data_IF_442055643131
#
_entry.id   IF_442055643131
#
_cell.length_a   1.000
_cell.length_b   1.000
_cell.length_c   1.000
_cell.angle_alpha   90.00
_cell.angle_beta   90.00
_cell.angle_gamma   90.00
#
_symmetry.space_group_name_H-M   'P 1'
#
loop_
_entity.id
_entity.type
_entity.pdbx_description
1 polymer ?
#
# COMPACT_ATOMS: atom_id res chain seq x y z
N UNK A 1 -17.53 23.32 -4.01
CA UNK A 1 -17.89 23.52 -3.10
C UNK A 1 -16.61 22.77 -2.10
N UNK A 2 -15.95 23.97 -1.13
CA UNK A 2 -14.82 23.16 -0.51
C UNK A 2 -15.70 22.24 0.23
N UNK A 3 -14.84 20.63 0.10
CA UNK A 3 -15.46 19.68 0.93
C UNK A 3 -14.39 19.76 2.09
N UNK A 4 -15.21 19.22 3.06
CA UNK A 4 -14.45 19.20 4.58
C UNK A 4 -13.94 17.94 4.70
N UNK A 5 -12.57 18.03 5.54
CA UNK A 5 -11.73 16.79 5.53
C UNK A 5 -11.40 16.21 7.00
N UNK A 6 -11.70 15.01 7.79
CA UNK A 6 -10.77 14.96 8.50
C UNK A 6 -9.67 13.75 8.30
N UNK A 7 -8.46 14.15 8.77
CA UNK A 7 -7.31 12.57 8.90
C UNK A 7 -7.52 11.73 10.03
N UNK A 8 -7.43 10.60 9.99
CA UNK A 8 -7.40 9.53 10.86
C UNK A 8 -5.89 8.77 10.19
N UNK A 9 -4.81 9.04 12.06
CA UNK A 9 -3.40 8.56 11.80
C UNK A 9 -3.68 7.67 12.66
N UNK A 10 -3.70 6.30 12.83
CA UNK A 10 -3.85 4.87 13.86
C UNK A 10 -2.00 4.51 13.86
N UNK A 11 -1.57 5.01 14.90
CA UNK A 11 -0.19 5.16 15.72
C UNK A 11 -0.24 3.91 16.63
N UNK A 12 1.09 3.52 16.76
CA UNK A 12 1.41 2.67 17.76
C UNK A 12 2.95 1.93 17.84
N UNK A 13 3.34 2.86 19.20
CA UNK A 13 4.84 2.96 19.37
C UNK A 13 5.51 3.80 18.18
N UNK A 14 5.08 5.12 17.64
CA UNK A 14 5.35 5.91 16.67
C UNK A 14 6.14 7.47 16.83
N UNK A 15 6.92 7.14 18.03
CA UNK A 15 7.47 8.31 18.66
C UNK A 15 8.35 8.70 17.85
N UNK A 16 9.03 7.85 17.23
CA UNK A 16 10.13 8.74 16.11
C UNK A 16 9.34 9.06 14.84
N UNK A 17 8.87 9.00 14.38
CA UNK A 17 7.88 8.85 12.83
C UNK A 17 7.00 9.71 12.78
N UNK A 18 6.19 10.03 14.01
CA UNK A 18 4.83 10.90 14.04
C UNK A 18 5.07 12.46 13.97
N UNK A 19 6.00 12.84 14.34
CA UNK A 19 6.10 14.00 14.43
C UNK A 19 6.77 14.57 12.65
N UNK A 20 7.33 13.82 12.13
CA UNK A 20 7.31 13.81 10.15
C UNK A 20 6.23 14.46 9.29
N UNK A 21 5.35 13.04 10.06
CA UNK A 21 4.16 12.82 9.81
C UNK A 21 2.99 14.47 9.44
N UNK A 22 3.17 14.58 10.75
CA UNK A 22 2.55 15.90 11.29
C UNK A 22 2.92 17.05 10.69
N UNK A 23 4.15 17.33 10.90
CA UNK A 23 4.91 18.33 10.08
C UNK A 23 4.15 18.24 8.74
N UNK A 24 4.24 17.53 8.20
CA UNK A 24 3.66 17.37 6.73
C UNK A 24 2.74 17.73 6.18
N UNK A 25 1.67 17.56 7.35
CA UNK A 25 0.10 17.80 7.35
C UNK A 25 -0.28 19.35 7.36
N UNK A 26 1.04 19.69 8.18
CA UNK A 26 0.69 21.14 8.90
C UNK A 26 0.96 22.10 7.54
N UNK A 27 1.56 21.75 6.57
CA UNK A 27 2.38 22.51 5.45
C UNK A 27 1.09 22.23 4.02
N UNK A 28 0.22 21.43 3.95
CA UNK A 28 -0.64 21.24 2.84
C UNK A 28 -1.26 22.54 2.54
N UNK A 29 -1.14 22.23 1.22
CA UNK A 29 -1.67 23.69 0.12
C UNK A 29 -3.41 23.59 0.64
N UNK A 30 -3.91 22.02 0.59
CA UNK A 30 -5.52 22.44 1.21
C UNK A 30 -5.39 21.49 2.96
N UNK A 31 -6.19 22.90 3.46
CA UNK A 31 -5.86 22.37 5.43
C UNK A 31 -7.04 21.27 5.34
N UNK A 32 -6.28 20.31 6.41
CA UNK A 32 -8.01 19.13 6.97
C UNK A 32 -8.40 20.56 8.09
N UNK A 33 -9.59 19.79 7.61
CA UNK A 33 -10.50 20.05 9.20
C UNK A 33 -10.33 20.12 10.26
N UNK A 34 -9.86 18.40 10.46
CA UNK A 34 -9.66 18.01 11.49
C UNK A 34 -8.29 16.98 11.56
N UNK A 35 -7.40 16.61 12.21
CA UNK A 35 -6.36 15.69 12.14
C UNK A 35 -7.06 14.63 13.71
N UNK A 36 -7.06 12.92 13.84
CA UNK A 36 -7.01 11.89 14.77
C UNK A 36 -6.17 11.44 14.85
N UNK A 37 -5.57 11.74 15.57
CA UNK A 37 -4.44 10.42 15.89
C UNK A 37 -4.83 9.31 16.32
N UNK A 38 -5.28 8.15 16.27
CA UNK A 38 -5.41 7.36 17.38
C UNK A 38 -3.97 6.74 17.87
N UNK A 39 -3.64 6.44 19.30
CA UNK A 39 -2.79 6.11 19.80
C UNK A 39 -3.41 5.05 20.56
N UNK A 40 -2.99 3.55 19.89
CA UNK A 40 -3.84 2.40 20.24
C UNK A 40 -2.69 1.74 21.52
N UNK A 41 -2.65 2.68 22.39
CA UNK A 41 -1.88 2.21 23.65
C UNK A 41 -0.33 1.96 23.69
N UNK A 42 0.23 2.71 22.70
CA UNK A 42 1.71 3.23 22.99
C UNK A 42 2.43 3.78 23.94
N UNK A 43 3.68 3.16 24.47
CA UNK A 43 4.13 2.93 25.83
C UNK A 43 5.41 3.94 25.15
N UNK A 44 5.89 4.76 24.16
CA UNK A 44 7.25 5.22 24.05
C UNK A 44 7.07 6.74 23.64
N UNK A 45 6.23 7.84 24.31
CA UNK A 45 5.60 8.73 24.36
C UNK A 45 5.00 9.54 23.02
N UNK A 46 4.18 8.66 22.23
CA UNK A 46 3.47 9.01 20.72
C UNK A 46 2.17 10.08 20.86
N UNK A 47 1.88 9.59 21.62
CA UNK A 47 0.87 10.71 22.66
C UNK A 47 1.27 12.15 22.97
N UNK A 48 2.21 11.97 23.92
CA UNK A 48 2.65 13.37 24.13
C UNK A 48 3.46 14.16 22.43
N UNK A 49 3.61 13.20 21.49
CA UNK A 49 3.95 13.79 20.29
C UNK A 49 2.99 14.54 19.77
N UNK A 50 2.15 13.83 19.82
CA UNK A 50 1.17 14.10 19.14
C UNK A 50 0.18 15.60 19.92
N UNK A 51 0.05 15.81 20.69
CA UNK A 51 -0.64 16.62 21.54
C UNK A 51 0.13 17.83 21.53
N UNK A 52 1.72 17.47 21.27
CA UNK A 52 2.50 19.04 21.53
C UNK A 52 2.36 19.41 20.13
N UNK A 53 2.13 18.73 19.23
CA UNK A 53 1.94 18.85 17.69
C UNK A 53 0.40 20.18 17.88
N UNK A 54 -0.57 20.06 18.71
CA UNK A 54 -1.39 20.53 19.00
C UNK A 54 -2.78 20.10 17.95
N UNK A 55 -2.77 18.28 17.53
CA UNK A 55 -3.69 17.23 16.88
C UNK A 55 -4.60 16.76 18.17
N UNK A 56 -5.71 16.49 18.23
CA UNK A 56 -6.52 15.68 18.83
C UNK A 56 -5.99 14.12 18.97
N UNK A 57 -6.08 13.65 20.39
CA UNK A 57 -5.61 12.48 20.08
C UNK A 57 -7.09 11.54 20.97
N UNK A 58 -6.91 10.23 20.56
CA UNK A 58 -7.83 9.36 20.54
C UNK A 58 -7.23 8.26 21.25
N UNK A 59 -7.40 7.67 22.39
CA UNK A 59 -6.86 6.62 23.11
C UNK A 59 -7.77 5.22 23.56
N UNK A 60 -7.63 4.12 22.96
CA UNK A 60 -9.04 3.23 23.35
C UNK A 60 -8.63 2.64 24.61
N UNK A 61 -9.46 2.21 25.55
CA UNK A 61 -9.08 1.99 26.37
C UNK A 61 -8.48 0.45 27.04
N UNK A 62 -7.65 -0.13 25.42
CA UNK A 62 -6.87 -1.52 25.14
C UNK A 62 -6.42 -1.14 24.11
N UNK A 63 -5.33 -1.84 23.65
CA UNK A 63 -4.44 -2.08 22.49
C UNK A 63 -5.68 -2.48 21.89
N UNK A 64 -6.20 -2.51 20.16
CA UNK A 64 -7.22 -2.69 19.47
C UNK A 64 -6.69 -4.43 18.52
N UNK A 65 -5.26 -3.96 18.39
CA UNK A 65 -5.23 -5.53 18.02
C UNK A 65 -4.49 -5.11 16.13
N UNK A 66 -5.49 -4.00 15.55
CA UNK A 66 -4.72 -4.24 14.32
C UNK A 66 -5.32 -2.38 14.31
N UNK A 67 -4.30 -1.98 12.40
CA UNK A 67 -4.55 -0.96 11.97
C UNK A 67 -6.10 -0.62 12.22
N UNK A 68 -6.36 -1.31 11.09
CA UNK A 68 -8.19 -0.87 11.17
C UNK A 68 -8.95 -0.88 12.25
N UNK A 69 -8.79 -1.58 13.21
CA UNK A 69 -9.44 -1.48 14.51
C UNK A 69 -9.15 -0.43 14.96
N UNK A 70 -7.96 0.64 14.71
CA UNK A 70 -7.94 1.86 15.69
C UNK A 70 -8.55 3.09 14.56
N UNK A 71 -8.31 2.43 13.28
CA UNK A 71 -8.90 3.59 12.37
C UNK A 71 -10.61 3.90 12.41
N UNK A 72 -11.17 2.50 12.96
CA UNK A 72 -12.43 2.23 12.65
C UNK A 72 -12.88 3.16 14.57
N UNK A 73 -12.23 3.12 15.76
CA UNK A 73 -12.34 3.82 16.65
C UNK A 73 -12.11 4.91 16.37
N UNK A 74 -11.72 5.79 15.60
CA UNK A 74 -12.11 7.30 15.38
C UNK A 74 -13.23 7.39 14.03
N UNK A 75 -13.74 6.74 13.70
CA UNK A 75 -14.77 6.78 12.40
C UNK A 75 -15.79 7.64 13.06
N UNK A 76 -16.42 7.16 14.33
CA UNK A 76 -17.64 8.00 15.19
C UNK A 76 -17.49 8.98 15.10
N UNK A 77 -16.14 9.72 15.51
CA UNK A 77 -15.89 10.92 15.47
C UNK A 77 -15.88 11.86 14.21
N UNK A 78 -15.68 11.59 12.88
CA UNK A 78 -15.61 11.89 11.65
C UNK A 78 -16.78 12.29 11.29
N UNK A 79 -16.95 14.09 11.04
CA UNK A 79 -17.64 14.58 10.84
C UNK A 79 -17.88 15.22 9.10
N UNK A 80 -16.84 14.97 9.09
CA UNK A 80 -16.68 15.82 7.65
C UNK A 80 -17.13 15.11 6.25
N UNK A 81 -17.15 15.53 5.06
CA UNK A 81 -17.86 15.06 3.66
C UNK A 81 -16.67 13.71 3.52
N UNK A 82 -15.13 14.25 4.09
CA UNK A 82 -14.18 13.27 3.62
C UNK A 82 -13.08 12.54 4.50
N UNK A 83 -13.29 11.78 4.67
CA UNK A 83 -12.26 10.45 5.63
C UNK A 83 -10.91 10.15 4.87
N UNK A 84 -9.91 10.82 5.49
CA UNK A 84 -8.53 10.49 4.88
C UNK A 84 -7.83 9.42 6.29
N UNK A 85 -7.22 8.87 5.55
CA UNK A 85 -6.44 7.07 6.14
C UNK A 85 -5.25 7.10 5.88
N UNK A 86 -4.07 7.42 7.08
CA UNK A 86 -2.50 7.81 6.52
C UNK A 86 -1.94 7.19 7.74
N UNK A 87 -1.11 6.58 6.90
CA UNK A 87 0.31 5.74 8.26
C UNK A 87 1.12 6.85 9.00
N UNK A 88 1.09 6.63 10.70
CA UNK A 88 1.81 7.18 11.46
C UNK A 88 3.25 7.57 10.80
N UNK A 89 3.88 7.30 9.90
CA UNK A 89 5.08 7.28 9.40
C UNK A 89 5.34 7.44 7.65
N UNK A 90 4.41 8.18 7.17
CA UNK A 90 3.90 8.38 5.95
C UNK A 90 3.93 10.03 5.76
N UNK A 91 4.70 10.80 5.23
CA UNK A 91 5.21 11.78 5.21
C UNK A 91 4.33 12.15 3.76
N UNK A 92 3.20 13.45 3.66
CA UNK A 92 2.71 14.22 2.29
C UNK A 92 3.58 15.45 1.52
N UNK A 93 3.74 15.55 -0.24
CA UNK A 93 3.93 16.47 -0.85
C UNK A 93 2.68 17.74 -0.18
N UNK A 94 3.88 18.49 -0.53
CA UNK A 94 2.71 20.04 0.08
C UNK A 94 1.31 19.97 -0.55
N UNK A 95 0.96 19.92 -1.70
CA UNK A 95 0.19 19.65 -2.20
C UNK A 95 -0.52 18.09 -2.73
N UNK A 96 -0.21 17.53 -1.58
CA UNK A 96 -0.96 16.05 -1.98
C UNK A 96 -2.18 15.81 -1.40
N UNK A 97 -2.80 16.27 -0.15
CA UNK A 97 -3.78 16.20 0.39
C UNK A 97 -4.79 17.73 -0.92
N UNK A 98 -4.14 18.44 -1.57
CA UNK A 98 -5.41 18.90 -2.39
C UNK A 98 -5.69 18.29 -3.74
N UNK A 99 -4.57 17.19 -3.99
CA UNK A 99 -5.12 16.10 -5.38
C UNK A 99 -5.55 15.03 -4.82
N UNK A 100 -5.37 14.79 -3.31
CA UNK A 100 -6.61 14.12 -2.94
C UNK A 100 -8.30 14.10 -3.28
N UNK A 101 -8.67 15.53 -2.93
CA UNK A 101 -9.69 16.19 -2.91
C UNK A 101 -9.76 16.50 -4.01
N UNK A 102 -9.08 16.80 -5.34
CA UNK A 102 -9.49 16.84 -6.54
C UNK A 102 -9.88 15.77 -7.24
N UNK A 103 -9.28 14.48 -6.91
CA UNK A 103 -9.63 12.93 -7.13
C UNK A 103 -11.61 12.92 -6.66
N UNK A 104 -11.84 13.83 -5.95
CA UNK A 104 -13.06 13.10 -5.15
C UNK A 104 -14.20 14.18 -6.43
N UNK A 105 -13.80 14.85 -7.02
CA UNK A 105 -14.70 15.76 -7.36
C UNK A 105 -15.89 15.14 -7.64
N UNK A 106 -15.95 14.17 -8.52
CA UNK A 106 -16.94 13.40 -9.52
C UNK A 106 -17.28 12.81 -8.15
N UNK A 107 -18.98 13.12 -7.42
CA UNK A 107 -19.46 12.63 -6.93
C UNK A 107 -19.74 10.65 -6.79
N UNK A 108 -19.77 9.98 -8.20
CA UNK A 108 -19.36 8.97 -8.17
C UNK A 108 -18.41 8.04 -7.50
N UNK A 109 -17.16 8.90 -7.41
CA UNK A 109 -16.04 8.42 -6.65
C UNK A 109 -16.12 8.05 -5.12
N UNK A 110 -16.20 6.64 -4.53
CA UNK A 110 -16.15 6.73 -3.38
C UNK A 110 -15.12 6.32 -2.64
N UNK A 111 -13.47 6.33 -3.38
CA UNK A 111 -12.48 6.37 -2.55
C UNK A 111 -11.56 6.82 -3.93
N UNK A 112 -10.14 7.35 -3.35
CA UNK A 112 -9.14 7.77 -4.27
C UNK A 112 -8.00 7.36 -3.59
N UNK A 113 -6.84 6.70 -3.95
CA UNK A 113 -5.73 6.17 -3.46
C UNK A 113 -4.24 6.70 -4.49
N UNK A 114 -3.34 7.28 -3.83
CA UNK A 114 -2.08 8.27 -3.88
C UNK A 114 -1.15 7.72 -4.76
N UNK A 115 0.29 8.54 -5.10
CA UNK A 115 1.55 8.13 -5.48
C UNK A 115 1.96 7.83 -4.36
N UNK A 116 2.51 6.71 -3.80
CA UNK A 116 3.47 6.16 -2.98
C UNK A 116 5.38 6.06 -3.25
N UNK A 117 6.13 6.63 -2.88
CA UNK A 117 6.59 6.79 -2.76
C UNK A 117 8.22 6.22 -1.68
N UNK A 118 9.05 5.28 -1.49
CA UNK A 118 9.36 5.58 -0.04
C UNK A 118 10.32 6.89 -0.04
N UNK A 119 9.98 6.83 1.61
CA UNK A 119 10.81 8.62 1.70
C UNK A 119 12.18 8.52 2.07
N UNK A 120 12.41 6.93 2.26
CA UNK A 120 14.27 6.86 2.55
C UNK A 120 14.58 5.46 1.52
N UNK A 121 15.74 5.94 1.10
CA UNK A 121 16.06 5.10 0.25
C UNK A 121 17.85 4.81 0.18
N UNK A 122 18.25 3.99 0.79
CA UNK A 122 19.38 3.75 1.43
C UNK A 122 19.95 2.13 1.49
N UNK A 123 19.04 1.35 1.95
CA UNK A 123 19.56 0.26 2.30
C UNK A 123 19.18 -0.47 0.67
N UNK A 124 19.64 -1.60 0.37
CA UNK A 124 19.18 -2.84 -0.36
C UNK A 124 17.58 -2.77 -0.72
N UNK A 125 17.09 -3.18 0.70
CA UNK A 125 15.89 -3.54 0.69
C UNK A 125 14.74 -2.30 0.76
N UNK A 126 15.29 -0.97 1.04
CA UNK A 126 14.44 0.22 0.68
C UNK A 126 14.57 0.96 -0.80
N UNK A 127 15.78 0.45 -1.47
CA UNK A 127 16.41 0.87 -2.97
C UNK A 127 15.25 -0.38 -4.16
N UNK A 128 15.30 -1.33 -3.25
CA UNK A 128 14.48 -2.56 -3.61
C UNK A 128 13.09 -2.12 -3.55
N UNK A 129 11.86 -1.66 -2.97
CA UNK A 129 10.87 -1.71 -2.85
C UNK A 129 10.85 -0.05 -3.51
N UNK A 130 11.72 0.79 -3.41
CA UNK A 130 11.63 2.23 -4.35
C UNK A 130 11.11 2.30 -5.77
N UNK A 131 11.60 0.92 -6.82
CA UNK A 131 12.03 0.69 -7.98
C UNK A 131 10.36 -0.22 -7.67
N UNK A 132 10.23 -1.18 -6.74
CA UNK A 132 8.62 -2.01 -6.78
C UNK A 132 7.68 -0.75 -7.14
N UNK A 133 7.54 0.21 -6.49
CA UNK A 133 6.70 1.55 -6.12
C UNK A 133 6.96 2.41 -7.43
N UNK A 134 7.47 2.70 -7.94
CA UNK A 134 8.03 3.17 -8.91
C UNK A 134 7.51 2.57 -10.15
N UNK A 135 7.54 1.75 -10.25
CA UNK A 135 6.60 0.39 -11.47
C UNK A 135 5.39 0.29 -11.10
N UNK A 136 5.17 -0.50 -10.07
CA UNK A 136 3.76 -0.45 -9.71
C UNK A 136 2.88 0.81 -9.68
N UNK A 137 3.39 1.56 -9.48
CA UNK A 137 2.48 3.28 -9.38
C UNK A 137 2.57 4.20 -10.46
N UNK A 138 3.35 3.57 -11.47
CA UNK A 138 3.28 4.30 -12.79
C UNK A 138 3.16 3.69 -13.71
N UNK A 139 3.02 1.71 -13.88
CA UNK A 139 2.54 0.94 -15.14
C UNK A 139 1.12 0.73 -14.29
N UNK A 140 1.66 -0.52 -13.37
CA UNK A 140 -0.14 -1.08 -12.86
C UNK A 140 -1.00 -0.06 -12.15
N UNK A 141 -0.79 0.46 -11.60
CA UNK A 141 -2.20 1.45 -11.26
C UNK A 141 -2.44 2.26 -12.07
N UNK A 142 -1.69 3.17 -13.12
CA UNK A 142 -2.10 4.08 -14.25
C UNK A 142 -2.86 2.59 -15.32
N UNK A 143 -2.77 1.68 -15.88
CA UNK A 143 -3.49 0.72 -16.41
C UNK A 143 -5.08 0.20 -15.63
N UNK A 144 -4.73 0.16 -14.32
CA UNK A 144 -6.33 0.18 -13.61
C UNK A 144 -7.02 1.47 -13.09
N UNK A 145 -6.50 2.61 -13.56
CA UNK A 145 -7.24 3.40 -12.90
C UNK A 145 -8.27 3.90 -14.50
N UNK A 146 -7.49 3.44 -15.51
CA UNK A 146 -8.10 3.76 -16.97
C UNK A 146 -9.76 2.66 -16.37
N UNK A 147 -9.78 1.77 -16.15
CA UNK A 147 -10.87 1.13 -15.78
C UNK A 147 -11.57 1.76 -14.79
N UNK A 148 -11.17 2.34 -13.81
CA UNK A 148 -11.60 3.03 -12.72
C UNK A 148 -11.91 2.05 -11.24
N UNK A 149 -11.22 1.22 -11.21
CA UNK A 149 -10.87 -0.29 -10.68
C UNK A 149 -9.13 -0.63 -10.43
N UNK A 150 -8.85 0.28 -9.74
CA UNK A 150 -7.06 -0.36 -9.19
C UNK A 150 -7.42 -1.15 -7.93
N UNK A 151 -6.77 -1.78 -8.08
CA UNK A 151 -6.78 -3.33 -7.25
C UNK A 151 -6.77 -3.26 -5.72
N UNK A 152 -6.31 -1.98 -5.21
CA UNK A 152 -6.22 -1.61 -3.90
C UNK A 152 -6.01 -0.45 -3.72
N UNK A 153 -6.64 0.36 -3.02
CA UNK A 153 -6.95 1.58 -2.04
C UNK A 153 -5.65 1.84 -1.06
N UNK A 154 -4.27 2.00 -1.28
CA UNK A 154 -3.56 1.65 -0.75
C UNK A 154 -3.76 2.42 1.30
N UNK A 155 -3.31 1.48 1.88
CA UNK A 155 -3.71 2.14 3.38
C UNK A 155 -2.88 3.77 3.44
N UNK A 156 -1.86 3.40 3.24
CA UNK A 156 -0.77 4.24 3.52
C UNK A 156 -0.84 5.73 3.25
N UNK A 157 -2.07 6.03 2.32
CA UNK A 157 -2.52 7.27 2.64
C UNK A 157 -3.39 6.96 1.04
N UNK A 158 -4.73 7.35 1.45
CA UNK A 158 -6.19 7.29 0.80
C UNK A 158 -7.21 7.96 1.59
N UNK A 159 -7.90 8.42 0.59
CA UNK A 159 -9.11 9.16 0.93
C UNK A 159 -10.67 8.64 0.57
N UNK A 160 -11.51 8.86 1.31
CA UNK A 160 -13.16 8.11 1.28
C UNK A 160 -13.91 9.02 1.07
N UNK A 161 -15.05 8.82 0.54
CA UNK A 161 -16.60 9.25 1.49
C UNK A 161 -16.78 9.14 2.71
N UNK A 162 -16.87 9.96 3.72
CA UNK A 162 -17.11 9.31 5.05
C UNK A 162 -18.60 8.91 5.11
N UNK A 163 -19.46 9.33 4.38
CA UNK A 163 -20.93 8.37 4.49
C UNK A 163 -20.64 7.02 3.42
N UNK A 164 -19.96 7.06 2.71
CA UNK A 164 -19.84 5.50 1.68
C UNK A 164 -18.63 4.59 2.67
N UNK A 165 -17.71 4.91 3.46
CA UNK A 165 -17.14 4.59 4.34
C UNK A 165 -17.79 3.82 5.93
N UNK A 166 -18.84 4.93 5.73
CA UNK A 166 -19.45 4.47 7.26
C UNK A 166 -20.51 3.26 7.17
N UNK A 167 -21.01 3.56 5.64
CA UNK A 167 -22.31 2.52 5.22
C UNK A 167 -21.67 0.68 4.81
N UNK A 168 -19.99 1.10 5.29
CA UNK A 168 -19.59 -0.25 4.88
C UNK A 168 -18.61 -1.04 6.37
N UNK A 169 -19.40 -0.08 7.53
CA UNK A 169 -18.60 -0.03 8.96
C UNK A 169 -17.20 0.18 8.96
N UNK A 170 -16.94 0.88 8.19
CA UNK A 170 -15.74 1.55 8.35
C UNK A 170 -14.01 0.02 7.60
N UNK A 171 -12.99 0.10 7.67
CA UNK A 171 -12.20 -1.02 7.68
C UNK A 171 -12.36 -2.28 8.24
N UNK A 172 -12.39 -3.35 7.08
CA UNK A 172 -12.76 -4.59 7.53
C UNK A 172 -11.79 -5.50 8.50
N UNK A 173 -11.94 -6.03 9.18
CA UNK A 173 -11.05 -6.57 10.35
C UNK A 173 -11.02 -7.91 9.70
N UNK A 174 -11.00 -8.52 8.54
CA UNK A 174 -11.25 -10.11 8.30
C UNK A 174 -9.92 -10.69 7.74
N UNK A 175 -8.38 -10.06 6.95
CA UNK A 175 -7.89 -9.95 6.46
C UNK A 175 -7.05 -9.17 6.68
N UNK A 176 -5.71 -9.77 6.93
CA UNK A 176 -4.36 -8.81 7.01
C UNK A 176 -4.05 -7.94 6.16
N UNK A 177 -5.01 -7.86 5.11
CA UNK A 177 -5.05 -5.98 3.96
C UNK A 177 -6.52 -5.51 3.85
N UNK A 178 -6.32 -4.71 5.17
CA UNK A 178 -7.76 -4.42 5.26
C UNK A 178 -8.54 -3.27 4.09
N UNK A 179 -7.07 -2.60 3.49
CA UNK A 179 -7.33 -1.56 2.38
C UNK A 179 -7.58 -2.54 1.33
N UNK A 180 -7.35 -3.53 1.30
CA UNK A 180 -7.62 -4.52 -0.28
C UNK A 180 -8.36 -5.13 0.08
N UNK A 181 -9.51 -5.52 0.84
CA UNK A 181 -10.49 -6.51 1.63
C UNK A 181 -11.69 -5.18 1.56
N UNK A 182 -11.44 -3.92 1.47
CA UNK A 182 -12.53 -2.71 1.79
C UNK A 182 -12.51 -2.59 0.12
N UNK A 183 -11.01 -2.28 -0.25
CA UNK A 183 -11.76 -2.01 -2.05
C UNK A 183 -12.52 -2.75 -2.77
N UNK A 184 -12.23 -4.31 -2.57
CA UNK A 184 -13.07 -5.21 -2.87
C UNK A 184 -14.80 -5.32 -2.72
N UNK A 185 -14.73 -5.18 -1.01
CA UNK A 185 -16.21 -4.95 -1.03
C UNK A 185 -16.75 -3.80 -1.78
N UNK A 186 -15.76 -2.13 -2.31
CA UNK A 186 -16.76 -1.20 -2.56
C UNK A 186 -16.94 -1.59 -4.25
N UNK A 187 -15.93 -2.48 -4.65
CA UNK A 187 -16.22 -3.00 -6.48
C UNK A 187 -17.56 -3.96 -6.32
N UNK A 188 -17.49 -5.02 -5.20
CA UNK A 188 -19.38 -5.71 -5.16
C UNK A 188 -20.56 -5.18 -4.66
N UNK A 189 -20.41 -3.81 -4.74
CA UNK A 189 -21.52 -3.03 -4.28
C UNK A 189 -21.42 -1.82 -5.59
N UNK A 190 -20.68 -1.79 -6.55
CA UNK A 190 -20.95 -1.03 -7.78
C UNK A 190 -19.99 0.40 -7.51
N UNK A 191 -19.20 0.53 -6.62
CA UNK A 191 -18.52 1.77 -5.82
C UNK A 191 -17.28 2.16 -6.73
N UNK A 192 -17.27 3.24 -7.59
CA UNK A 192 -15.82 3.60 -8.18
C UNK A 192 -14.98 3.85 -6.98
N UNK A 193 -14.07 3.35 -7.43
CA UNK A 193 -12.14 3.81 -6.84
C UNK A 193 -11.54 4.95 -7.81
N UNK A 194 -10.41 5.53 -7.60
CA UNK A 194 -9.75 6.17 -8.60
C UNK A 194 -8.32 6.27 -8.10
N UNK A 195 -7.41 6.72 -9.04
CA UNK A 195 -5.63 6.93 -8.62
C UNK A 195 -5.67 8.23 -9.36
N UNK A 196 -4.31 8.59 -8.63
CA UNK A 196 -4.09 9.89 -8.96
C UNK A 196 -2.51 9.88 -8.76
N UNK A 197 -1.53 9.73 -9.51
CA UNK A 197 -0.13 9.96 -9.49
C UNK A 197 0.24 11.78 -9.55
N UNK A 198 -0.52 12.89 -8.99
CA UNK A 198 -0.46 13.72 -8.60
C UNK A 198 -0.09 13.58 -6.88
N UNK A 199 -0.79 13.06 -6.77
CA UNK A 199 -1.15 12.71 -4.81
C UNK A 199 0.25 12.19 -4.79
N UNK A 200 1.78 12.60 -4.04
CA UNK A 200 2.51 11.85 -3.44
C UNK A 200 2.73 12.04 -2.01
N UNK A 201 3.06 10.62 -1.75
CA UNK A 201 3.31 10.18 -0.15
C UNK A 201 4.37 9.49 -0.05
N UNK A 202 5.12 9.48 1.36
CA UNK A 202 6.76 9.23 1.58
C UNK A 202 6.90 8.60 2.75
N UNK A 203 5.82 6.81 2.85
CA UNK A 203 6.53 6.07 3.86
C UNK A 203 7.66 5.98 4.01
N UNK A 204 8.05 5.01 5.42
CA UNK A 204 9.04 5.06 5.72
C UNK A 204 8.86 3.36 5.52
N UNK A 205 9.99 2.84 4.79
CA UNK A 205 9.93 1.36 4.46
C UNK A 205 10.88 0.32 5.45
N UNK A 206 10.85 -0.74 5.40
CA UNK A 206 11.79 -1.77 6.29
C UNK A 206 13.50 -1.56 5.68
N UNK A 207 13.90 -1.04 6.38
CA UNK A 207 15.68 -1.36 6.74
C UNK A 207 16.48 -2.44 6.32
N UNK A 208 15.39 -3.29 6.98
CA UNK A 208 17.01 -4.73 7.34
C UNK A 208 15.45 -5.73 6.68
N UNK A 209 16.50 -6.82 6.86
CA UNK A 209 15.74 -8.10 6.08
C UNK A 209 14.76 -8.57 7.01
N UNK A 210 14.77 -8.49 8.45
CA UNK A 210 13.74 -9.00 9.73
C UNK A 210 12.78 -7.93 9.64
N UNK A 211 12.18 -7.05 9.17
CA UNK A 211 11.62 -6.00 9.18
C UNK A 211 10.60 -6.18 7.84
N UNK A 212 11.47 -6.45 6.76
CA UNK A 212 11.02 -6.56 5.49
C UNK A 212 10.10 -8.27 4.91
N UNK A 213 10.91 -9.08 6.28
CA UNK A 213 10.06 -10.10 6.03
C UNK A 213 8.79 -10.29 6.78
N UNK A 214 8.79 -8.93 7.88
CA UNK A 214 7.14 -9.16 8.03
C UNK A 214 6.34 -8.53 7.34
N UNK A 215 6.60 -7.53 6.98
CA UNK A 215 5.99 -6.91 5.88
C UNK A 215 5.55 -7.91 4.76
N UNK A 216 6.30 -8.06 4.08
CA UNK A 216 5.63 -9.62 3.10
C UNK A 216 5.61 -10.13 3.50
N UNK A 217 5.25 -11.42 4.32
CA UNK A 217 4.85 -12.32 5.00
C UNK A 217 3.05 -11.91 5.57
N UNK A 218 2.95 -10.27 5.68
CA UNK A 218 1.96 -10.15 6.11
C UNK A 218 0.88 -9.47 4.53
N UNK A 219 1.63 -9.29 3.66
CA UNK A 219 0.74 -8.67 3.07
C UNK A 219 0.94 -9.98 1.79
N UNK A 220 1.85 -10.56 1.36
CA UNK A 220 1.07 -12.20 0.70
C UNK A 220 0.27 -12.55 1.32
N UNK A 221 0.10 -12.94 2.78
CA UNK A 221 -0.87 -13.75 3.32
C UNK A 221 -2.60 -13.06 3.16
N UNK A 222 -2.21 -11.70 3.21
CA UNK A 222 -3.08 -10.90 3.18
C UNK A 222 -3.84 -10.79 1.95
N UNK A 223 -3.15 -11.03 0.59
CA UNK A 223 -3.62 -10.85 -0.84
C UNK A 223 -4.18 -12.34 -0.96
N UNK A 224 -3.82 -13.12 -0.26
CA UNK A 224 -4.13 -14.58 -0.81
C UNK A 224 -5.76 -14.89 0.10
N UNK A 225 -5.87 -14.13 1.59
CA UNK A 225 -6.96 -14.19 2.30
C UNK A 225 -8.21 -13.56 1.32
N UNK A 226 -7.66 -12.14 0.68
CA UNK A 226 -8.79 -11.39 -0.17
C UNK A 226 -9.38 -12.39 -0.98
N UNK A 227 -8.24 -13.04 -1.49
CA UNK A 227 -8.47 -13.71 -3.11
C UNK A 227 -9.46 -14.93 -2.81
N UNK A 228 -9.19 -15.77 -1.09
CA UNK A 228 -10.11 -16.78 -0.32
C UNK A 228 -11.80 -16.11 -0.51
N UNK A 229 -11.58 -14.78 0.41
CA UNK A 229 -12.64 -14.32 0.85
C UNK A 229 -14.02 -13.40 -0.30
N UNK A 230 -13.03 -13.00 -1.34
CA UNK A 230 -13.94 -12.35 -2.34
C UNK A 230 -14.06 -13.13 -3.28
N UNK A 231 -14.11 -14.80 -3.55
CA UNK A 231 -13.82 -15.73 -4.17
C UNK A 231 -14.97 -15.25 -5.66
N UNK A 232 -16.28 -15.10 -5.42
CA UNK A 232 -17.81 -14.87 -6.21
C UNK A 232 -17.40 -13.11 -6.42
N UNK A 233 -17.01 -12.56 -6.15
CA UNK A 233 -16.49 -10.97 -6.51
C UNK A 233 -15.74 -11.02 -7.87
N UNK A 234 -14.43 -11.45 -7.51
CA UNK A 234 -13.45 -11.36 -8.43
C UNK A 234 -13.69 -12.41 -9.56
N UNK A 235 -14.39 -13.44 -9.28
CA UNK A 235 -14.95 -13.72 -10.73
C UNK A 235 -15.63 -13.34 -11.72
N UNK A 236 -16.96 -12.75 -11.04
CA UNK A 236 -18.03 -12.22 -11.29
C UNK A 236 -17.52 -10.67 -12.26
N UNK A 237 -16.16 -10.15 -11.64
CA UNK A 237 -15.76 -8.13 -12.00
C UNK A 237 -14.91 -8.52 -13.24
N UNK A 238 -14.79 -8.49 -14.14
CA UNK A 238 -14.08 -9.16 -15.36
C UNK A 238 -12.77 -8.31 -14.98
N UNK A 239 -12.54 -6.84 -14.86
CA UNK A 239 -11.47 -6.45 -14.61
C UNK A 239 -10.48 -6.75 -13.49
N UNK A 240 -11.47 -6.91 -12.63
CA UNK A 240 -11.29 -7.38 -11.13
C UNK A 240 -10.33 -8.98 -10.96
N UNK A 241 -11.40 -9.49 -11.93
CA UNK A 241 -10.72 -11.06 -12.31
C UNK A 241 -9.23 -10.82 -12.68
N UNK A 242 -9.17 -10.22 -14.02
CA UNK A 242 -7.84 -9.81 -14.38
C UNK A 242 -7.08 -9.34 -13.62
N UNK A 243 -6.99 -8.72 -12.99
CA UNK A 243 -6.32 -8.09 -12.14
C UNK A 243 -5.56 -8.87 -11.32
N UNK A 244 -6.52 -10.20 -10.66
CA UNK A 244 -6.37 -11.28 -9.49
C UNK A 244 -5.56 -12.41 -9.97
N UNK A 245 -5.94 -12.67 -11.87
CA UNK A 245 -4.87 -13.24 -12.28
C UNK A 245 -3.88 -13.12 -12.83
N UNK A 246 -3.23 -11.78 -13.16
CA UNK A 246 -2.27 -11.14 -13.26
C UNK A 246 -1.46 -11.01 -12.20
N UNK A 247 -2.13 -10.53 -10.95
CA UNK A 247 -1.03 -10.63 -9.47
C UNK A 247 -0.74 -12.09 -9.25
N UNK A 248 -1.43 -13.07 -9.12
CA UNK A 248 -1.11 -14.91 -9.14
C UNK A 248 -0.07 -15.36 -10.36
N UNK A 249 -0.41 -14.49 -11.33
CA UNK A 249 0.67 -15.43 -12.93
C UNK A 249 2.09 -14.72 -12.26
N UNK A 250 2.24 -13.37 -11.98
CA UNK A 250 3.33 -12.15 -11.79
C UNK A 250 3.89 -13.18 -10.68
N UNK A 251 3.50 -13.54 -9.77
CA UNK A 251 4.05 -13.84 -8.68
C UNK A 251 4.64 -15.62 -8.61
N UNK A 252 3.74 -16.02 -9.53
CA UNK A 252 3.96 -17.84 -9.72
C UNK A 252 5.57 -17.68 -10.30
N UNK A 253 4.95 -17.17 -11.65
CA UNK A 253 5.49 -17.62 -13.02
C UNK A 253 7.24 -16.30 -12.45
N UNK A 254 7.28 -15.39 -11.80
CA UNK A 254 8.35 -14.35 -11.44
C UNK A 254 9.35 -15.25 -10.91
N UNK A 255 9.03 -16.19 -10.10
CA UNK A 255 8.81 -17.71 -8.73
C UNK A 255 10.53 -18.49 -9.54
N UNK A 256 8.79 -18.93 -10.62
CA UNK A 256 9.95 -19.80 -11.43
C UNK A 256 11.16 -19.42 -12.84
N UNK A 257 10.65 -18.36 -12.96
CA UNK A 257 11.63 -17.55 -13.97
C UNK A 257 12.75 -17.15 -12.81
N UNK A 258 13.12 -16.90 -11.85
CA UNK A 258 13.66 -16.58 -11.06
C UNK A 258 14.83 -17.76 -10.03
N UNK A 259 14.09 -18.95 -10.21
CA UNK A 259 14.49 -19.83 -9.05
C UNK A 259 14.57 -21.25 -10.17
N UNK A 260 13.97 -21.48 -10.74
CA UNK A 260 13.38 -23.08 -11.57
C UNK A 260 14.47 -22.98 -12.53
N UNK A 261 14.31 -21.96 -13.59
CA UNK A 261 14.76 -22.15 -15.17
C UNK A 261 15.75 -21.88 -14.94
N UNK A 262 16.66 -20.71 -13.73
CA UNK A 262 17.93 -20.43 -14.49
C UNK A 262 18.77 -21.92 -13.87
N UNK A 263 18.26 -22.67 -12.82
CA UNK A 263 18.88 -23.87 -12.24
C UNK A 263 18.53 -25.06 -13.27
N UNK A 264 17.64 -24.95 -14.33
CA UNK A 264 17.42 -26.02 -15.46
C UNK A 264 18.42 -25.50 -16.70
N UNK A 265 18.37 -24.23 -16.74
CA UNK A 265 19.02 -23.66 -17.99
C UNK A 265 20.50 -24.41 -17.32
N UNK A 266 21.19 -24.08 -16.63
CA UNK A 266 22.58 -24.55 -16.12
C UNK A 266 22.45 -26.17 -15.93
N UNK A 267 21.93 -26.93 -15.94
CA UNK A 267 21.59 -28.06 -15.85
C UNK A 267 21.73 -29.13 -17.36
N UNK A 268 21.29 -28.23 -18.17
CA UNK A 268 20.97 -28.52 -19.83
C UNK A 268 22.08 -27.73 -20.31
N UNK A 269 22.85 -27.03 -19.79
CA UNK A 269 24.26 -26.54 -20.59
C UNK A 269 24.01 -25.54 -21.76
N UNK A 270 22.76 -24.56 -21.47
CA UNK A 270 22.91 -23.79 -21.94
C UNK A 270 22.57 -22.10 -20.56
N UNK A 271 23.29 -21.75 -20.28
CA UNK A 271 23.23 -20.61 -19.07
C UNK A 271 23.04 -19.32 -19.92
N UNK A 272 23.22 -19.44 -21.38
CA UNK A 272 23.05 -18.06 -21.48
C UNK A 272 21.50 -17.62 -22.37
N UNK A 273 20.37 -18.86 -21.83
CA UNK A 273 19.18 -18.64 -21.61
C UNK A 273 18.73 -17.91 -20.89
N UNK A 274 19.61 -18.13 -19.81
CA UNK A 274 19.07 -17.08 -18.25
C UNK A 274 19.69 -15.58 -18.72
N UNK A 275 20.47 -15.47 -19.53
CA UNK A 275 20.06 -13.78 -20.06
C UNK A 275 19.30 -13.38 -20.91
N UNK A 276 18.75 -14.11 -21.98
CA UNK A 276 17.33 -13.48 -22.88
C UNK A 276 16.27 -13.60 -21.50
N UNK A 277 15.95 -14.68 -20.65
CA UNK A 277 15.08 -14.58 -20.10
C UNK A 277 15.03 -13.36 -19.06
N UNK A 278 15.91 -12.93 -18.44
CA UNK A 278 16.32 -11.47 -17.68
C UNK A 278 15.75 -10.53 -18.62
N UNK A 279 16.44 -10.12 -19.79
CA UNK A 279 16.42 -8.92 -20.87
C UNK A 279 15.38 -8.98 -20.69
N UNK A 280 14.25 -9.61 -21.27
CA UNK A 280 12.60 -9.18 -21.39
C UNK A 280 12.36 -9.01 -20.38
N UNK A 281 12.45 -9.20 -19.04
CA UNK A 281 12.03 -8.68 -18.13
C UNK A 281 12.49 -7.47 -17.61
N UNK A 282 13.53 -7.34 -17.39
CA UNK A 282 14.51 -5.97 -17.10
C UNK A 282 14.00 -5.04 -18.33
N UNK A 283 13.38 -5.27 -19.58
CA UNK A 283 13.36 -3.84 -20.39
C UNK A 283 11.81 -3.23 -20.43
N UNK A 284 10.98 -4.67 -19.29
CA UNK A 284 9.90 -4.27 -19.65
C UNK A 284 9.48 -3.23 -18.12
N UNK A 285 10.26 -3.91 -16.86
CA UNK A 285 10.36 -2.94 -15.89
C UNK A 285 10.93 -1.33 -15.89
N UNK A 286 12.61 -1.74 -16.65
CA UNK A 286 13.16 -0.65 -16.51
C UNK A 286 12.51 0.65 -17.49
N UNK A 287 12.05 0.77 -18.39
CA UNK A 287 11.38 1.25 -19.76
C UNK A 287 10.46 2.77 -18.43
N UNK A 288 9.21 1.57 -17.76
CA UNK A 288 8.58 2.60 -17.05
C UNK A 288 9.15 3.71 -15.87
N UNK A 289 10.36 2.39 -15.43
CA UNK A 289 11.06 3.33 -14.25
C UNK A 289 11.96 4.22 -14.49
N UNK A 290 12.34 4.24 -15.70
CA UNK A 290 13.27 5.05 -16.37
C UNK A 290 12.89 6.54 -16.81
N UNK A 291 11.43 6.29 -17.11
CA UNK A 291 10.79 7.47 -17.71
C UNK A 291 10.46 8.24 -16.47
N UNK A 292 9.41 7.38 -15.48
CA UNK A 292 8.84 8.30 -14.59
C UNK A 292 9.92 8.68 -14.27
N UNK A 293 11.56 7.86 -13.63
CA UNK A 293 12.68 8.62 -12.86
C UNK A 293 13.03 9.90 -13.52
N UNK A 294 12.99 10.30 -14.74
CA UNK A 294 13.20 11.15 -15.73
C UNK A 294 12.00 12.59 -15.40
N UNK A 295 10.98 12.49 -15.33
CA UNK A 295 10.05 13.28 -15.35
C UNK A 295 9.99 13.92 -13.74
N UNK A 296 10.11 12.79 -12.66
CA UNK A 296 10.40 13.48 -11.64
C UNK A 296 11.91 13.53 -11.01
N UNK A 297 12.78 14.12 -11.68
CA UNK A 297 14.14 14.26 -11.44
C UNK A 297 14.96 13.71 -10.65
N UNK A 298 14.53 11.87 -10.64
CA UNK A 298 15.34 10.44 -9.59
C UNK A 298 15.96 9.89 -10.41
N UNK A 299 16.48 10.36 -11.77
CA UNK A 299 16.60 9.31 -12.75
C UNK A 299 17.59 8.51 -11.98
N UNK A 300 18.78 8.81 -11.71
CA UNK A 300 20.19 8.27 -10.88
C UNK A 300 19.79 7.66 -9.93
N UNK A 301 19.02 7.88 -9.38
CA UNK A 301 18.37 6.93 -8.22
C UNK A 301 17.53 5.77 -8.73
N UNK A 302 16.81 5.91 -9.95
CA UNK A 302 16.07 4.85 -10.32
C UNK A 302 17.41 3.82 -10.69
N UNK A 303 18.15 4.52 -11.65
CA UNK A 303 19.35 3.34 -12.01
C UNK A 303 20.30 2.82 -11.48
N UNK A 304 20.59 3.66 -9.96
CA UNK A 304 21.28 2.91 -8.95
C UNK A 304 20.72 1.79 -8.11
N UNK A 305 19.24 1.74 -7.88
CA UNK A 305 18.41 0.62 -7.34
C UNK A 305 18.13 -0.32 -7.92
N UNK A 306 17.40 -0.11 -9.72
CA UNK A 306 17.30 -1.06 -10.58
C UNK A 306 17.92 -2.59 -10.19
N UNK A 307 19.34 -2.96 -9.40
CA UNK A 307 19.72 -4.53 -9.07
C UNK A 307 18.90 -4.77 -7.96
N UNK A 308 18.72 -3.74 -7.01
CA UNK A 308 18.09 -4.79 -6.10
C UNK A 308 16.73 -4.98 -6.13
N UNK A 309 15.68 -4.37 -6.72
CA UNK A 309 14.59 -4.65 -7.22
C UNK A 309 14.38 -6.26 -7.86
N UNK A 310 15.21 -6.58 -8.79
CA UNK A 310 15.36 -8.10 -8.81
C UNK A 310 15.73 -9.30 -7.84
N UNK A 311 16.60 -8.84 -6.92
CA UNK A 311 16.54 -9.38 -5.58
C UNK A 311 15.73 -9.47 -4.93
N UNK A 312 14.92 -8.38 -4.73
CA UNK A 312 13.70 -8.30 -3.80
C UNK A 312 12.11 -8.81 -4.90
N UNK A 313 12.12 -9.26 -5.79
CA UNK A 313 11.10 -10.07 -6.80
C UNK A 313 11.51 -11.65 -6.07
N UNK A 314 12.49 -11.96 -5.81
CA UNK A 314 12.82 -13.37 -5.52
C UNK A 314 12.31 -13.48 -3.90
N UNK A 315 12.92 -12.67 -3.02
CA UNK A 315 11.91 -12.64 -1.61
C UNK A 315 10.68 -12.50 -2.31
N UNK A 316 10.12 -11.71 -2.49
CA UNK A 316 8.66 -11.34 -2.99
C UNK A 316 7.91 -13.11 -3.18
N UNK A 317 8.46 -13.29 -3.92
CA UNK A 317 7.87 -14.76 -4.35
C UNK A 317 7.97 -15.84 -3.56
N UNK A 318 8.75 -15.78 -2.59
CA UNK A 318 9.35 -16.71 -1.96
C UNK A 318 8.01 -16.52 -0.26
N UNK A 319 7.57 -15.82 -0.16
CA UNK A 319 6.79 -15.27 0.52
C UNK A 319 5.36 -15.27 0.16
N UNK A 320 5.03 -15.09 -1.10
CA UNK A 320 4.25 -15.51 -1.67
C UNK A 320 3.49 -16.59 -1.80
N UNK A 321 4.50 -18.06 -2.66
CA UNK A 321 4.38 -19.13 -2.28
C UNK A 321 3.94 -19.86 -1.08
N UNK A 322 4.75 -19.24 -0.23
CA UNK A 322 4.53 -20.00 1.91
C UNK A 322 3.06 -19.19 1.62
N UNK A 323 2.86 -18.35 1.72
CA UNK A 323 1.41 -17.37 1.95
C UNK A 323 0.18 -18.88 1.29
N UNK A 324 0.55 -19.13 -0.24
CA UNK A 324 -0.21 -19.66 -1.09
C UNK A 324 -0.35 -21.30 -0.06
N UNK A 325 0.44 -21.94 0.34
CA UNK A 325 0.55 -23.38 1.04
C UNK A 325 -0.11 -23.06 2.35
N UNK A 326 0.26 -22.20 2.96
CA UNK A 326 -0.38 -22.19 4.04
C UNK A 326 -1.80 -21.44 4.17
N UNK A 327 -2.10 -20.57 3.20
CA UNK A 327 -3.89 -20.57 3.38
C UNK A 327 -4.66 -21.19 2.41
N UNK A 328 -4.19 -21.84 1.49
CA UNK A 328 -5.06 -22.60 0.59
C UNK A 328 -4.94 -24.27 0.86
N UNK A 329 -3.42 -24.78 1.67
CA UNK A 329 -3.29 -25.90 1.78
C UNK A 329 -3.14 -26.89 2.99
N UNK A 330 -2.40 -25.53 3.78
CA UNK A 330 -2.31 -26.39 4.71
C UNK A 330 -3.13 -25.76 6.18
N UNK A 331 -4.15 -24.96 5.24
CA UNK A 331 -5.56 -24.72 6.92
C UNK A 331 -4.67 -23.76 7.65
N UNK A 332 -3.51 -23.06 7.60
CA UNK A 332 -2.70 -22.15 9.09
C UNK A 332 -2.71 -20.81 8.45
N UNK A 333 -3.90 -20.63 8.90
CA UNK A 333 -4.16 -18.92 8.33
C UNK A 333 -3.28 -17.79 9.62
N UNK A 334 -2.90 -17.14 8.92
CA UNK A 334 -2.21 -15.87 9.74
C UNK A 334 -2.94 -14.70 10.09
N UNK A 335 -2.97 -15.19 11.47
CA UNK A 335 -4.28 -13.89 12.28
C UNK A 335 -3.32 -12.84 13.15
N UNK A 336 -2.49 -12.74 13.00
CA UNK A 336 -1.49 -11.39 13.92
C UNK A 336 -0.82 -10.90 13.27
N UNK A 337 -1.28 -9.54 13.48
CA UNK A 337 -0.88 -8.22 12.99
C UNK A 337 0.71 -8.09 13.44
N UNK A 338 1.89 -8.10 12.80
CA UNK A 338 3.20 -7.74 13.05
C UNK A 338 3.60 -6.73 12.53
N UNK A 339 3.99 -5.48 13.31
CA UNK A 339 4.18 -4.33 12.38
C UNK A 339 5.89 -4.49 11.84
N UNK A 340 6.02 -3.92 10.33
CA UNK A 340 7.13 -3.97 10.08
C UNK A 340 8.40 -3.07 9.97
N UNK A 341 8.07 -2.20 11.02
CA UNK A 341 9.44 -1.56 11.62
C UNK A 341 9.06 -1.46 13.30
#
# INVERSE_FOLDING_TARGET
MNQTVTIIIPAYNEAENLERTLKSLQIQTYPANEILVVDDCSIDGTSEIAKKMGVRVLTPLKNTGSKARAQNYALPYVNTDLTVAIDADTALQENALEEMVKAMDNADVSAACSFVLPGVVKTIWERGRFIEYMFAFTFYKKIQERYGKPLICSGCFSIYRTDTLKTFDGWPTRTLAEDMDLTWSYYSKDKRVTYTDKALCYPLEPHNFKFLSKQLKRWSHGFVQNVILHWNDWLRIPVLREQVLVGLADATITGILYTILPLLFIILGNPILIAYLFASDWIFITLPVLWKGYKLKLLRKCISSLPFYFLLRIVNSIFFFEAILSELFLNKSLKKYEKGH
#
